data_IF_985504180033
#
_entry.id   IF_985504180033
#
_cell.length_a   1.000
_cell.length_b   1.000
_cell.length_c   1.000
_cell.angle_alpha   90.00
_cell.angle_beta   90.00
_cell.angle_gamma   90.00
#
_symmetry.space_group_name_H-M   'P 1'
#
loop_
_entity.id
_entity.type
_entity.pdbx_description
1 polymer ?
#
# COMPACT_ATOMS: atom_id res chain seq x y z
N UNK A 1 35.93 -54.75 -1.30
CA UNK A 1 35.67 -53.24 -2.35
C UNK A 1 34.25 -52.50 -2.47
N UNK A 2 33.52 -52.38 -1.59
CA UNK A 2 31.89 -52.19 -1.81
C UNK A 2 32.12 -50.74 -0.40
N UNK A 3 32.58 -49.61 -1.08
CA UNK A 3 32.29 -47.94 -0.43
C UNK A 3 32.88 -47.23 -1.26
N UNK A 4 31.74 -46.54 -2.02
CA UNK A 4 32.28 -46.11 -3.30
C UNK A 4 31.30 -45.54 -4.00
N UNK A 5 29.51 -46.32 -4.09
CA UNK A 5 28.91 -45.91 -4.27
C UNK A 5 27.55 -44.23 -3.95
N UNK A 6 28.05 -43.58 -2.29
CA UNK A 6 27.29 -43.25 -1.57
C UNK A 6 27.65 -41.22 -1.64
N UNK A 7 29.12 -41.39 -2.44
CA UNK A 7 28.96 -39.65 -2.38
C UNK A 7 28.52 -38.84 -3.86
N UNK A 8 28.31 -39.33 -4.36
CA UNK A 8 27.41 -38.67 -5.61
C UNK A 8 26.01 -38.21 -5.61
N UNK A 9 25.50 -38.15 -4.47
CA UNK A 9 24.00 -37.57 -4.09
C UNK A 9 24.26 -36.26 -3.70
N UNK A 10 24.83 -35.52 -3.42
CA UNK A 10 25.06 -34.82 -2.47
C UNK A 10 25.15 -33.16 -3.52
N UNK A 11 25.61 -33.32 -4.49
CA UNK A 11 25.57 -32.44 -5.60
C UNK A 11 24.56 -31.57 -5.94
N UNK A 12 23.20 -32.20 -5.53
CA UNK A 12 22.19 -31.81 -6.86
C UNK A 12 21.40 -30.90 -5.99
N UNK A 13 21.88 -29.89 -4.81
CA UNK A 13 21.41 -28.63 -3.86
C UNK A 13 22.20 -27.89 -4.27
N UNK A 14 22.40 -27.33 -5.80
CA UNK A 14 22.38 -26.04 -6.13
C UNK A 14 20.88 -25.53 -6.36
N UNK A 15 20.46 -25.07 -5.13
CA UNK A 15 18.87 -24.28 -5.05
C UNK A 15 19.42 -23.00 -5.41
N UNK A 16 18.94 -22.83 -6.66
CA UNK A 16 18.70 -21.60 -7.24
C UNK A 16 18.37 -20.43 -6.62
N UNK A 17 19.34 -19.80 -5.52
CA UNK A 17 18.64 -18.91 -4.91
C UNK A 17 18.31 -17.43 -5.86
N UNK A 18 17.16 -17.13 -5.86
CA UNK A 18 16.30 -16.57 -6.61
C UNK A 18 16.71 -14.90 -6.22
N UNK A 19 18.24 -14.34 -6.86
CA UNK A 19 18.39 -13.08 -6.21
C UNK A 19 17.53 -12.25 -7.10
N UNK A 20 16.74 -11.35 -6.70
CA UNK A 20 15.70 -10.31 -7.39
C UNK A 20 16.13 -9.27 -8.24
N UNK A 21 16.02 -9.04 -9.37
CA UNK A 21 16.56 -8.31 -10.16
C UNK A 21 16.36 -6.89 -9.73
N UNK A 22 17.17 -6.02 -9.92
CA UNK A 22 16.95 -4.53 -9.83
C UNK A 22 15.21 -3.74 -10.27
N UNK A 23 14.92 -4.26 -11.17
CA UNK A 23 13.87 -3.65 -12.22
C UNK A 23 13.02 -4.75 -11.50
N UNK A 24 12.97 -6.18 -10.95
CA UNK A 24 11.69 -6.71 -9.93
C UNK A 24 11.08 -6.13 -8.93
N UNK A 25 12.65 -5.58 -8.11
CA UNK A 25 12.52 -4.78 -6.52
C UNK A 25 11.60 -3.51 -7.29
N UNK A 26 12.16 -2.49 -8.36
CA UNK A 26 11.75 -1.38 -8.12
C UNK A 26 9.82 -1.43 -8.80
N UNK A 27 9.27 -2.26 -9.33
CA UNK A 27 8.30 -2.83 -9.92
C UNK A 27 7.13 -3.34 -8.93
N UNK A 28 7.91 -3.64 -7.52
CA UNK A 28 6.98 -4.24 -6.38
C UNK A 28 6.59 -3.25 -5.75
N UNK A 29 7.47 -1.91 -5.47
CA UNK A 29 7.05 -0.55 -5.10
C UNK A 29 6.14 0.30 -5.98
N UNK A 30 6.53 0.17 -7.09
CA UNK A 30 5.30 0.68 -8.04
C UNK A 30 3.95 0.33 -8.10
N UNK A 31 3.80 -1.54 -8.46
CA UNK A 31 2.85 -2.13 -8.21
C UNK A 31 2.12 -1.93 -6.54
N UNK A 32 2.69 -1.86 -5.62
CA UNK A 32 2.33 -1.50 -4.35
C UNK A 32 1.00 -0.16 -4.06
N UNK A 33 2.26 0.96 -4.70
CA UNK A 33 1.54 2.26 -4.69
C UNK A 33 0.06 2.09 -5.32
N UNK A 34 0.07 1.68 -6.80
CA UNK A 34 -0.55 1.53 -7.65
C UNK A 34 -2.18 0.77 -6.91
N UNK A 35 -1.99 -0.43 -6.52
CA UNK A 35 -2.97 -1.90 -5.78
C UNK A 35 -3.42 -1.07 -4.78
N UNK A 36 -2.70 -0.34 -3.95
CA UNK A 36 -3.41 0.03 -2.98
C UNK A 36 -4.20 1.77 -2.73
N UNK A 37 -3.90 2.46 -4.17
CA UNK A 37 -4.73 3.57 -4.74
C UNK A 37 -6.11 4.01 -4.64
N UNK A 38 -6.40 3.15 -4.32
CA UNK A 38 -8.41 2.74 -4.74
C UNK A 38 -8.44 3.45 -3.58
N UNK A 39 -7.99 2.42 -2.29
CA UNK A 39 -8.05 2.35 -0.91
C UNK A 39 -7.44 3.72 -0.20
N UNK A 40 -6.29 4.24 -0.65
CA UNK A 40 -5.58 5.15 0.06
C UNK A 40 -6.34 6.67 -0.33
N UNK A 41 -7.49 6.72 -1.68
CA UNK A 41 -7.77 7.28 -1.96
C UNK A 41 -9.24 7.48 -1.61
N UNK A 42 -10.09 6.71 -1.43
CA UNK A 42 -11.09 6.09 -0.16
C UNK A 42 -11.00 7.07 1.17
N UNK A 43 -9.63 6.52 1.85
CA UNK A 43 -9.76 7.16 3.04
C UNK A 43 -9.09 8.85 3.34
N UNK A 44 -8.49 9.08 1.95
CA UNK A 44 -8.44 10.87 2.18
C UNK A 44 -9.15 11.19 1.68
N UNK A 45 -10.35 11.36 0.66
CA UNK A 45 -11.07 11.80 0.34
C UNK A 45 -12.54 11.85 1.31
N UNK A 46 -13.03 10.57 2.19
CA UNK A 46 -13.58 10.57 3.40
C UNK A 46 -13.00 11.53 4.45
N UNK A 47 -11.70 11.48 4.75
CA UNK A 47 -11.48 12.18 5.80
C UNK A 47 -11.52 13.61 5.42
N UNK A 48 -11.56 14.36 4.13
CA UNK A 48 -11.64 15.15 3.59
C UNK A 48 -13.14 15.81 3.69
N UNK A 49 -13.73 14.55 3.79
CA UNK A 49 -14.76 15.44 3.02
C UNK A 49 -15.88 15.92 4.53
N UNK A 50 -15.35 15.18 5.51
CA UNK A 50 -15.69 15.24 7.13
C UNK A 50 -14.84 16.57 7.59
N UNK A 51 -13.80 16.46 7.52
CA UNK A 51 -13.30 18.19 7.82
C UNK A 51 -13.66 19.14 7.23
N UNK A 52 -13.81 19.10 6.07
CA UNK A 52 -14.47 20.68 6.05
C UNK A 52 -15.79 20.68 6.02
N UNK A 53 -16.71 19.34 6.46
CA UNK A 53 -17.98 19.12 6.88
C UNK A 53 -17.88 20.29 8.32
N UNK A 54 -16.85 19.88 9.14
CA UNK A 54 -16.54 20.62 10.28
C UNK A 54 -15.99 22.14 10.72
N UNK A 55 -15.44 22.15 9.42
CA UNK A 55 -15.18 23.65 9.01
C UNK A 55 -16.13 24.78 8.82
N UNK A 56 -17.38 23.99 7.78
CA UNK A 56 -18.14 25.02 7.47
C UNK A 56 -18.98 24.96 8.56
N UNK A 57 -19.42 24.12 9.73
CA UNK A 57 -19.81 24.16 11.08
C UNK A 57 -19.31 25.65 11.85
N UNK A 58 -18.15 25.08 11.84
CA UNK A 58 -17.28 26.17 12.94
C UNK A 58 -17.40 27.29 12.13
N UNK A 59 -17.45 27.65 11.03
CA UNK A 59 -17.90 28.94 9.76
C UNK A 59 -19.02 29.48 10.65
N UNK A 60 -19.92 28.66 10.51
CA UNK A 60 -21.65 28.66 10.84
C UNK A 60 -21.67 29.38 12.77
N UNK A 61 -20.54 28.79 13.09
CA UNK A 61 -21.17 29.75 14.61
C UNK A 61 -19.94 30.47 15.18
N UNK A 62 -19.07 31.02 14.38
CA UNK A 62 -18.69 32.09 14.10
C UNK A 62 -17.41 31.74 14.77
N UNK A 63 -16.78 30.30 15.43
CA UNK A 63 -15.56 30.05 16.15
C UNK A 63 -14.24 30.61 15.71
N UNK A 64 -14.49 30.78 14.25
CA UNK A 64 -12.86 31.56 13.86
C UNK A 64 -13.02 32.84 13.83
N UNK A 65 -13.49 33.60 14.23
CA UNK A 65 -13.27 35.13 13.87
C UNK A 65 -12.03 35.86 14.29
N UNK A 66 -11.32 35.33 15.60
CA UNK A 66 -9.92 36.03 15.75
C UNK A 66 -9.32 35.31 15.93
N UNK A 67 -8.92 34.14 15.30
CA UNK A 67 -8.14 33.11 15.82
C UNK A 67 -7.08 32.97 14.69
N UNK A 68 -5.84 33.17 14.75
CA UNK A 68 -4.64 32.71 13.51
C UNK A 68 -5.27 31.90 13.08
N UNK A 69 -5.30 31.35 11.37
CA UNK A 69 -5.53 30.38 10.64
C UNK A 69 -6.77 30.12 11.00
N UNK A 70 -7.91 30.45 11.08
CA UNK A 70 -9.43 30.72 11.38
C UNK A 70 -9.86 29.02 11.86
N UNK A 71 -11.06 28.62 11.04
CA UNK A 71 -11.53 27.32 11.55
C UNK A 71 -10.81 26.21 10.95
N UNK A 72 -9.96 26.43 9.77
CA UNK A 72 -9.33 25.80 9.55
C UNK A 72 -7.87 25.20 10.67
N UNK A 73 -7.89 26.05 11.25
CA UNK A 73 -6.68 26.04 12.40
C UNK A 73 -7.38 25.33 13.34
N UNK A 74 -8.58 25.81 13.82
CA UNK A 74 -9.38 24.78 14.88
C UNK A 74 -9.48 23.51 14.66
N UNK A 75 -10.50 23.11 13.37
CA UNK A 75 -10.51 22.00 12.71
C UNK A 75 -9.31 20.90 12.67
N UNK A 76 -8.37 21.77 12.30
CA UNK A 76 -6.82 21.23 12.42
C UNK A 76 -6.34 20.19 13.21
N UNK A 77 -7.06 20.58 14.61
CA UNK A 77 -6.83 20.05 15.73
C UNK A 77 -7.79 19.01 16.38
N UNK A 78 -9.12 19.06 16.09
CA UNK A 78 -10.49 18.07 16.43
C UNK A 78 -10.30 16.75 15.25
N UNK A 79 -10.82 15.96 15.98
CA UNK A 79 -11.33 14.48 15.65
C UNK A 79 -12.89 15.49 14.82
N UNK A 80 -12.68 14.59 13.66
CA UNK A 80 -13.71 15.13 12.60
C UNK A 80 -14.79 14.16 12.06
N UNK A 81 -14.24 13.06 12.49
CA UNK A 81 -14.60 11.64 12.13
C UNK A 81 -14.49 10.81 12.90
N UNK A 82 -15.58 9.44 12.76
CA UNK A 82 -15.03 8.17 14.09
C UNK A 82 -14.71 7.34 12.69
N UNK A 83 -13.76 6.32 13.47
CA UNK A 83 -12.97 5.35 12.39
C UNK A 83 -14.23 4.38 11.81
N UNK A 84 -15.05 4.27 12.25
CA UNK A 84 -16.34 3.70 11.75
C UNK A 84 -17.08 4.41 10.46
N UNK A 85 -16.90 5.54 10.22
CA UNK A 85 -16.81 6.28 8.92
C UNK A 85 -16.31 6.02 7.98
N UNK A 86 -14.57 5.29 7.83
CA UNK A 86 -14.14 4.78 6.90
C UNK A 86 -14.36 3.34 7.20
N UNK A 87 -15.01 2.65 7.38
CA UNK A 87 -15.14 1.13 7.54
C UNK A 87 -15.30 0.71 5.91
N UNK A 88 -16.24 1.22 4.75
CA UNK A 88 -16.66 1.20 3.36
C UNK A 88 -15.62 1.52 2.86
N UNK A 89 -14.49 1.87 2.78
CA UNK A 89 -13.27 1.84 2.00
C UNK A 89 -12.35 0.16 2.51
N UNK A 90 -12.70 -0.54 3.52
CA UNK A 90 -12.04 -1.33 3.76
C UNK A 90 -12.18 -2.71 2.58
N UNK A 91 -13.03 -2.87 1.58
CA UNK A 91 -13.37 -3.37 0.82
C UNK A 91 -12.52 -3.16 -0.20
N UNK A 92 -11.72 -1.75 -0.53
CA UNK A 92 -10.89 -1.41 -1.36
C UNK A 92 -9.72 -2.04 -0.79
N UNK A 93 -9.38 -2.29 0.20
CA UNK A 93 -7.92 -2.39 0.52
C UNK A 93 -7.32 -4.35 -0.18
N UNK A 94 -6.49 -4.06 -0.80
CA UNK A 94 -5.94 -5.07 -1.42
C UNK A 94 -5.71 -6.52 -0.70
N UNK A 95 -5.89 -7.58 -0.95
CA UNK A 95 -5.26 -8.98 -0.07
C UNK A 95 -3.76 -8.88 -0.85
N UNK A 96 -3.14 -9.91 0.15
CA UNK A 96 -1.78 -9.96 -0.25
C UNK A 96 -1.34 -10.68 -1.65
N UNK A 97 -2.58 -11.18 -1.51
CA UNK A 97 -2.55 -12.02 -2.83
C UNK A 97 -2.89 -12.22 -3.86
N UNK A 98 -3.85 -10.70 -4.06
CA UNK A 98 -4.34 -9.93 -4.38
C UNK A 98 -2.93 -9.11 -5.39
N UNK A 99 -2.29 -8.43 -4.34
CA UNK A 99 -0.46 -7.96 -4.74
C UNK A 99 0.08 -8.97 -5.22
N UNK A 100 0.53 -9.53 -4.54
CA UNK A 100 1.09 -10.89 -5.05
C UNK A 100 0.80 -11.10 -7.15
N UNK A 101 -0.20 -11.36 -7.11
CA UNK A 101 -0.84 -11.64 -8.80
C UNK A 101 -0.50 -10.59 -9.13
N UNK A 102 -1.55 -9.58 -8.88
CA UNK A 102 -0.89 -8.33 -9.72
C UNK A 102 0.28 -7.70 -10.00
N UNK A 103 1.68 -8.09 -8.86
CA UNK A 103 2.29 -8.12 -9.54
C UNK A 103 3.08 -9.10 -10.57
N UNK A 104 2.83 -10.18 -10.18
CA UNK A 104 3.20 -11.29 -11.73
C UNK A 104 2.78 -11.15 -12.92
N UNK A 105 1.49 -10.18 -12.58
CA UNK A 105 1.27 -9.70 -14.17
C UNK A 105 1.30 -8.70 -14.82
N UNK A 106 2.27 -7.65 -13.94
CA UNK A 106 2.51 -6.33 -14.46
C UNK A 106 3.94 -6.86 -15.05
N UNK A 107 4.70 -8.03 -14.32
CA UNK A 107 5.94 -8.00 -14.06
C UNK A 107 6.23 -8.96 -15.76
N UNK A 108 5.21 -10.10 -15.74
CA UNK A 108 4.90 -10.62 -17.20
C UNK A 108 4.77 -9.73 -18.32
N UNK A 109 3.98 -8.71 -18.04
CA UNK A 109 3.50 -7.77 -19.40
C UNK A 109 4.38 -7.02 -19.37
N UNK A 110 5.56 -6.49 -18.55
CA UNK A 110 6.55 -5.82 -18.82
C UNK A 110 7.73 -6.10 -19.36
N UNK A 111 7.92 -7.60 -19.93
CA UNK A 111 9.08 -8.51 -19.69
C UNK A 111 9.75 -8.62 -18.64
N UNK A 112 9.39 -8.32 -17.79
CA UNK A 112 10.92 -7.88 -16.68
C UNK A 112 10.76 -9.38 -15.90
N UNK A 113 12.31 -9.80 -15.99
CA UNK A 113 12.09 -11.11 -14.97
C UNK A 113 12.36 -11.01 -13.90
N UNK A 114 12.27 -11.98 -12.52
CA UNK A 114 11.68 -11.76 -11.35
C UNK A 114 13.33 -12.24 -10.79
N UNK A 115 14.01 -13.54 -11.34
CA UNK A 115 15.10 -13.96 -10.86
C UNK A 115 15.99 -13.47 -12.03
N UNK A 116 17.54 -12.78 -11.11
CA UNK A 116 18.43 -12.51 -11.63
C UNK A 116 19.34 -14.00 -11.89
N UNK A 117 19.46 -15.14 -13.03
CA UNK A 117 20.11 -16.30 -12.98
C UNK A 117 21.27 -15.97 -13.37
#
# INVERSE_FOLDING_TARGET
>A
MRILSGFLLILSFNSFACELTAEYRSLRSEVTKQIREPYNSCIKSTRAHFYYKAVAKCKEEGRGENIGGGCYHIVGYEQTHDEKELEHCKILKPTIEQSKEHLKLVAKKKGIKKCSN
#
